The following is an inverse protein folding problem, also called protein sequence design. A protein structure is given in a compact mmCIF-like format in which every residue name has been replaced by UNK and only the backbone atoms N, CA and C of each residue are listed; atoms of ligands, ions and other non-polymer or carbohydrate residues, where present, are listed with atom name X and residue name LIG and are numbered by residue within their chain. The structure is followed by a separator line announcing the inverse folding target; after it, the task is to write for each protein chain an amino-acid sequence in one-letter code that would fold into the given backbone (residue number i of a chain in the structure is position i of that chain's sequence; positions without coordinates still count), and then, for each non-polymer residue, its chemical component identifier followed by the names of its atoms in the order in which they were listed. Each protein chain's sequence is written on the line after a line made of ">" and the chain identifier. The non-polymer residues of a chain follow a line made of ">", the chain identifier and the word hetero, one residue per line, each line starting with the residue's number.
data_IF_469914655811
#
_entry.id   IF_469914655811
#
_cell.length_a   1.000
_cell.length_b   1.000
_cell.length_c   1.000
_cell.angle_alpha   90.00
_cell.angle_beta   90.00
_cell.angle_gamma   90.00
#
_symmetry.space_group_name_H-M   'P 1'
#
loop_
_entity.id
_entity.type
_entity.pdbx_description
1 polymer ?
#
# COMPACT_ATOMS: atom_id res chain seq x y z
N UNK A 1 -16.18 -11.60 5.61
CA UNK A 1 -15.76 -10.00 5.80
C UNK A 1 -14.85 -8.58 5.39
N UNK A 2 -14.58 -7.90 5.58
CA UNK A 2 -13.79 -7.27 5.02
C UNK A 2 -12.43 -6.60 5.37
N UNK A 3 -11.39 -6.86 5.16
CA UNK A 3 -9.89 -6.88 6.11
C UNK A 3 -9.09 -5.98 4.46
N UNK A 4 -8.29 -5.37 5.31
CA UNK A 4 -7.31 -3.97 4.27
C UNK A 4 -5.80 -4.70 5.09
N UNK A 5 -5.22 -4.81 4.27
CA UNK A 5 -3.88 -4.51 4.40
C UNK A 5 -3.22 -3.18 4.01
N UNK A 6 -2.37 -2.23 4.97
CA UNK A 6 -1.78 -1.47 4.74
C UNK A 6 -0.48 -1.52 5.33
N UNK A 7 0.43 -1.29 4.04
CA UNK A 7 2.00 -1.70 3.71
C UNK A 7 2.63 -0.41 2.93
N UNK A 8 3.74 -0.05 3.09
CA UNK A 8 4.71 0.74 2.41
C UNK A 8 5.59 -0.05 1.20
N UNK A 9 5.94 0.46 0.19
CA UNK A 9 6.87 -0.53 -0.73
C UNK A 9 7.80 0.46 -0.62
N UNK A 10 8.89 0.06 -0.24
CA UNK A 10 9.99 1.08 -0.86
C UNK A 10 10.75 0.71 -2.14
N UNK A 11 11.32 1.63 -2.45
CA UNK A 11 12.54 1.79 -3.60
C UNK A 11 12.73 0.76 -3.74
N UNK A 12 13.45 0.30 -5.40
CA UNK A 12 14.34 -0.72 -5.55
C UNK A 12 15.73 -0.69 -5.26
N UNK A 13 16.43 -1.52 -4.75
CA UNK A 13 18.10 -1.06 -4.56
C UNK A 13 18.96 -0.21 -5.85
N UNK A 14 17.90 -0.78 -6.42
CA UNK A 14 18.57 -0.23 -8.04
C UNK A 14 18.26 1.20 -8.28
N UNK A 15 16.68 1.49 -8.53
CA UNK A 15 16.15 2.36 -8.12
C UNK A 15 15.99 3.36 -7.01
N UNK A 16 16.73 4.75 -6.58
CA UNK A 16 16.63 5.09 -5.30
C UNK A 16 15.60 6.04 -5.01
N UNK A 17 14.61 6.21 -5.77
CA UNK A 17 12.86 6.69 -5.23
C UNK A 17 12.29 6.20 -6.79
N UNK A 18 11.02 6.76 -6.20
CA UNK A 18 9.90 6.43 -7.49
C UNK A 18 9.44 7.90 -7.81
N UNK A 19 9.35 7.79 -9.61
CA UNK A 19 8.99 9.46 -9.70
C UNK A 19 7.48 9.86 -10.23
N UNK A 20 7.09 10.49 -10.18
CA UNK A 20 5.76 11.51 -10.43
C UNK A 20 5.61 12.46 -10.87
N UNK A 21 5.30 12.42 -12.59
CA UNK A 21 5.33 13.77 -12.45
C UNK A 21 3.80 14.36 -12.46
N UNK A 22 3.85 15.65 -11.80
CA UNK A 22 2.81 16.79 -10.98
C UNK A 22 2.88 17.52 -11.91
N UNK A 23 1.41 17.65 -12.47
CA UNK A 23 0.94 18.95 -13.27
C UNK A 23 -0.44 19.56 -12.62
N UNK A 24 0.34 20.80 -11.86
CA UNK A 24 -1.18 21.74 -11.02
C UNK A 24 -1.93 22.24 -12.09
N UNK A 25 -1.15 22.68 -13.29
CA UNK A 25 -1.41 23.82 -14.35
C UNK A 25 -3.12 22.96 -14.68
N UNK A 26 -3.09 21.65 -15.39
CA UNK A 26 -4.21 20.59 -16.46
C UNK A 26 -4.31 19.88 -15.49
N UNK A 27 -4.71 19.99 -14.40
CA UNK A 27 -5.46 19.51 -13.29
C UNK A 27 -6.71 18.26 -14.41
N UNK A 28 -6.71 17.13 -14.67
CA UNK A 28 -8.00 16.87 -14.91
C UNK A 28 -7.75 16.22 -16.49
N UNK A 29 -7.10 16.51 -17.08
CA UNK A 29 -6.66 16.17 -18.63
C UNK A 29 -5.59 15.12 -18.32
N UNK A 30 -5.34 14.00 -19.55
CA UNK A 30 -4.24 13.07 -19.59
C UNK A 30 -3.67 14.45 -21.11
N UNK A 31 -2.36 14.86 -20.55
CA UNK A 31 -1.41 15.53 -21.43
C UNK A 31 0.04 14.18 -21.51
N UNK A 32 0.06 14.29 -22.97
CA UNK A 32 1.50 13.48 -22.51
C UNK A 32 2.57 14.31 -21.96
N UNK A 33 3.76 13.63 -21.49
CA UNK A 33 4.64 13.86 -20.52
C UNK A 33 5.83 14.63 -21.49
N UNK A 34 6.09 14.80 -22.96
CA UNK A 34 7.18 15.44 -23.58
C UNK A 34 6.06 16.64 -23.74
N UNK A 35 4.58 16.55 -23.91
CA UNK A 35 4.14 18.33 -23.88
C UNK A 35 3.94 19.13 -22.65
N UNK A 36 4.32 18.68 -21.72
CA UNK A 36 4.23 19.65 -20.01
C UNK A 36 5.50 19.61 -19.38
N UNK A 37 5.89 20.98 -18.77
CA UNK A 37 6.90 21.32 -18.46
C UNK A 37 6.23 20.88 -16.46
N UNK A 38 6.22 19.85 -16.37
CA UNK A 38 5.18 19.45 -14.99
C UNK A 38 6.80 19.17 -14.37
N UNK A 39 6.55 19.50 -12.61
CA UNK A 39 7.55 18.91 -11.91
C UNK A 39 7.73 17.74 -11.83
N UNK A 40 9.07 16.95 -11.24
CA UNK A 40 8.84 15.71 -10.69
C UNK A 40 9.13 15.62 -9.32
N UNK A 41 8.12 14.81 -8.80
CA UNK A 41 7.82 14.62 -7.22
C UNK A 41 8.26 13.20 -6.92
N UNK A 42 9.48 13.08 -6.30
CA UNK A 42 10.41 11.68 -5.63
C UNK A 42 9.64 11.46 -4.58
N UNK A 43 9.58 10.09 -4.04
CA UNK A 43 9.48 9.79 -2.51
C UNK A 43 10.18 8.38 -2.91
N UNK A 44 10.87 7.56 -1.44
CA UNK A 44 11.42 6.70 -1.30
C UNK A 44 10.98 5.69 -1.16
N UNK A 45 9.17 5.63 -0.97
CA UNK A 45 8.40 4.82 -0.76
C UNK A 45 6.82 5.20 -1.35
N UNK A 46 6.32 4.07 -1.33
CA UNK A 46 4.65 4.05 -1.48
C UNK A 46 3.50 3.33 -0.78
N UNK A 47 2.91 4.31 -0.31
CA UNK A 47 1.87 3.66 0.77
C UNK A 47 0.99 3.29 -0.03
N UNK A 48 0.83 1.36 0.41
CA UNK A 48 -0.66 1.53 -0.15
C UNK A 48 -1.43 0.50 0.95
N UNK A 49 -2.59 0.04 0.74
CA UNK A 49 -3.98 -0.21 1.02
C UNK A 49 -4.40 -1.02 -0.30
N UNK A 50 -4.78 -2.25 0.44
CA UNK A 50 -5.02 -3.41 -0.89
C UNK A 50 -6.02 -4.29 0.65
N UNK A 51 -7.62 -3.99 -0.36
CA UNK A 51 -8.51 -4.91 -0.04
C UNK A 51 -8.00 -6.53 0.26
N UNK A 52 -8.11 -7.52 0.91
CA UNK A 52 -7.85 -9.06 1.27
C UNK A 52 -9.46 -9.51 1.32
N UNK A 53 -9.43 -10.71 0.22
CA UNK A 53 -10.58 -11.39 0.38
C UNK A 53 -10.37 -12.19 1.32
N UNK A 54 -11.39 -12.56 2.12
CA UNK A 54 -11.01 -13.78 3.66
C UNK A 54 -11.89 -13.87 3.97
N UNK A 55 -13.00 -14.79 4.53
CA UNK A 55 -13.60 -14.95 5.66
C UNK A 55 -13.67 -15.02 7.09
N UNK A 56 -12.59 -15.17 7.50
CA UNK A 56 -11.85 -15.17 8.93
C UNK A 56 -10.45 -14.99 9.02
N UNK A 57 -9.83 -14.20 9.65
CA UNK A 57 -8.60 -13.50 10.30
C UNK A 57 -7.22 -14.33 10.22
N UNK A 58 -7.41 -15.51 10.28
CA UNK A 58 -6.26 -16.90 10.05
C UNK A 58 -6.04 -16.62 7.89
N UNK A 59 -7.74 -16.56 7.68
CA UNK A 59 -7.62 -16.63 6.28
C UNK A 59 -6.59 -15.31 5.48
N UNK A 60 -7.35 -14.12 5.90
CA UNK A 60 -6.43 -12.74 5.85
C UNK A 60 -5.38 -12.59 5.73
N UNK A 61 -4.95 -13.38 6.78
CA UNK A 61 -3.41 -13.26 6.81
C UNK A 61 -2.93 -14.38 6.19
N UNK A 62 -3.27 -15.25 5.86
CA UNK A 62 -2.26 -16.18 4.58
C UNK A 62 -2.38 -15.26 3.32
N UNK A 63 -3.77 -14.65 2.85
CA UNK A 63 -3.38 -14.02 1.82
C UNK A 63 -3.04 -12.28 1.79
N UNK A 64 -2.70 -11.81 3.04
CA UNK A 64 -2.07 -10.88 3.32
C UNK A 64 -0.20 -10.87 3.32
N UNK A 65 0.18 -12.56 3.61
CA UNK A 65 1.45 -12.59 3.24
C UNK A 65 2.23 -13.02 2.03
N UNK A 66 0.98 -13.32 1.04
CA UNK A 66 1.49 -13.25 -0.50
C UNK A 66 1.44 -11.85 -0.92
N UNK A 67 0.50 -10.57 -0.69
CA UNK A 67 1.44 -9.74 -0.79
C UNK A 67 2.33 -9.17 -0.79
N UNK A 68 3.17 -9.30 0.66
CA UNK A 68 3.83 -8.67 1.18
C UNK A 68 5.17 -9.17 0.87
N UNK A 69 5.19 -10.31 0.29
CA UNK A 69 6.22 -11.59 0.66
C UNK A 69 6.41 -10.86 -1.18
N UNK A 70 5.82 -10.05 -2.03
CA UNK A 70 6.13 -9.74 -3.36
C UNK A 70 6.16 -8.10 -3.89
N UNK A 71 5.96 -7.47 -2.41
CA UNK A 71 6.00 -6.13 -2.43
C UNK A 71 7.21 -5.11 -1.71
N UNK A 72 8.28 -6.34 -1.56
CA UNK A 72 9.37 -5.52 -0.52
C UNK A 72 9.05 -4.86 1.00
N UNK A 73 8.13 -5.18 1.12
CA UNK A 73 7.48 -4.55 2.54
C UNK A 73 8.05 -5.25 3.43
N UNK A 74 8.62 -4.99 4.68
CA UNK A 74 9.24 -5.30 5.57
C UNK A 74 8.10 -5.43 7.12
N UNK A 75 6.87 -4.91 6.78
CA UNK A 75 6.05 -4.38 8.00
C UNK A 75 4.62 -4.22 7.27
N UNK A 76 3.54 -4.35 7.69
CA UNK A 76 2.16 -4.30 7.30
C UNK A 76 1.39 -4.21 8.29
N UNK A 77 0.41 -4.08 8.42
CA UNK A 77 -0.90 -4.00 9.52
C UNK A 77 -2.21 -4.23 8.87
N UNK A 78 -2.67 -5.38 9.45
CA UNK A 78 -3.83 -5.58 8.60
C UNK A 78 -5.23 -5.36 9.29
N UNK A 79 -5.80 -4.27 9.09
CA UNK A 79 -7.23 -4.12 9.76
C UNK A 79 -8.75 -5.36 9.36
N UNK A 80 -9.37 -5.27 9.88
CA UNK A 80 -10.95 -5.61 10.26
C UNK A 80 -11.69 -4.23 9.53
N UNK A 81 -12.20 -3.80 8.49
CA UNK A 81 -12.74 -2.74 7.95
C UNK A 81 -14.39 -2.83 7.24
N UNK A 82 -15.33 -3.47 7.90
CA UNK A 82 -16.90 -3.60 7.59
C UNK A 82 -17.57 -2.56 6.02
N UNK A 83 -16.93 -1.49 6.39
CA UNK A 83 -16.80 0.07 5.31
C UNK A 83 -16.70 0.10 4.05
N UNK A 84 -15.43 -1.00 3.96
CA UNK A 84 -14.89 -1.33 2.46
C UNK A 84 -14.49 0.43 2.39
N UNK A 85 -13.55 0.82 3.10
CA UNK A 85 -13.09 2.36 3.22
C UNK A 85 -11.35 1.92 2.49
N UNK A 86 -11.36 2.42 1.09
CA UNK A 86 -9.81 3.23 0.80
C UNK A 86 -8.93 3.81 1.73
N UNK A 87 -9.93 4.51 2.21
CA UNK A 87 -8.79 5.51 3.20
C UNK A 87 -8.11 5.18 4.14
N UNK A 88 -6.84 5.45 4.29
CA UNK A 88 -6.19 4.94 5.36
C UNK A 88 -6.34 5.42 7.01
N UNK A 89 -5.95 4.24 7.64
CA UNK A 89 -6.11 3.89 8.76
C UNK A 89 -7.71 3.93 9.07
N UNK A 90 -8.34 3.40 8.57
CA UNK A 90 -9.96 2.91 8.31
C UNK A 90 -10.25 1.61 8.95
N UNK A 91 -10.84 1.39 10.08
CA UNK A 91 -11.18 -0.28 10.41
C UNK A 91 -10.53 -0.59 11.83
N UNK A 92 -10.94 -1.74 12.52
CA UNK A 92 -10.34 -1.88 13.56
C UNK A 92 -8.76 -2.82 13.10
N UNK A 93 -7.54 -2.32 13.71
CA UNK A 93 -6.03 -3.20 13.52
C UNK A 93 -6.51 -4.89 14.24
N UNK A 94 -6.41 -5.55 13.66
CA UNK A 94 -6.55 -7.01 13.73
C UNK A 94 -5.41 -7.90 14.25
N UNK A 95 -4.26 -7.11 13.38
CA UNK A 95 -2.81 -7.85 13.40
C UNK A 95 -1.85 -6.87 12.59
N UNK A 96 -0.27 -7.13 13.34
CA UNK A 96 0.97 -6.34 12.56
C UNK A 96 1.88 -7.53 12.08
N UNK A 97 2.27 -7.56 11.23
CA UNK A 97 3.49 -8.61 10.29
C UNK A 97 4.83 -7.45 10.03
N UNK A 98 5.97 -8.48 10.64
CA UNK A 98 7.15 -7.65 10.72
C UNK A 98 8.18 -9.24 10.26
N UNK A 99 8.60 -8.66 9.38
CA UNK A 99 9.61 -10.02 8.22
C UNK A 99 10.44 -10.61 9.69
N UNK A 100 10.51 -11.53 9.80
CA UNK A 100 11.29 -12.45 10.47
C UNK A 100 10.87 -12.80 11.75
N UNK A 101 9.27 -12.16 12.17
CA UNK A 101 8.76 -11.80 13.32
C UNK A 101 7.27 -12.84 13.06
N UNK A 102 6.78 -12.90 11.83
CA UNK A 102 5.50 -13.22 11.36
C UNK A 102 4.46 -11.92 11.69
N UNK A 103 3.31 -12.23 12.15
CA UNK A 103 1.69 -11.72 12.50
C UNK A 103 1.77 -11.79 13.96
N UNK A 104 1.54 -10.39 14.72
CA UNK A 104 1.10 -10.68 15.75
C UNK A 104 -0.06 -9.95 16.09
N UNK A 105 -1.03 -10.50 16.84
CA UNK A 105 -2.02 -9.98 17.07
C UNK A 105 -1.97 -8.52 17.78
N UNK A 106 -3.25 -7.52 17.72
CA UNK A 106 -3.89 -6.61 18.45
C UNK A 106 -4.47 -6.62 19.68
#
# INVERSE_FOLDING_TARGET
>A
MTYFLEYTIPAAADDAEYEFPHDDINSGTTIPLSQTDADVVHTPELPARTGIIGATVPEAKVEAEQLITHSRATEASLYFDPSNSLKAGVGNLVATFREGSGWQDA
#
